data_IF_442534416404
#
_entry.id   IF_442534416404
#
_cell.length_a   1.000
_cell.length_b   1.000
_cell.length_c   1.000
_cell.angle_alpha   90.00
_cell.angle_beta   90.00
_cell.angle_gamma   90.00
#
_symmetry.space_group_name_H-M   'P 1'
#
loop_
_entity.id
_entity.type
_entity.pdbx_description
1 polymer ?
#
# COMPACT_ATOMS: atom_id res chain seq x y z
N UNK A 1 12.74 -16.21 14.73
CA UNK A 1 13.21 -15.05 14.12
C UNK A 1 12.22 -14.81 12.81
N UNK A 2 11.05 -13.91 13.35
CA UNK A 2 10.55 -13.33 11.96
C UNK A 2 10.85 -12.54 11.24
N UNK A 3 10.86 -13.06 10.05
CA UNK A 3 11.62 -11.93 9.01
C UNK A 3 10.41 -11.35 8.93
N UNK A 4 9.77 -9.62 9.16
CA UNK A 4 8.99 -8.82 8.67
C UNK A 4 9.12 -8.46 7.64
N UNK A 5 8.55 -9.28 6.21
CA UNK A 5 8.74 -8.51 5.43
C UNK A 5 7.79 -7.35 5.11
N UNK A 6 9.05 -5.92 5.56
CA UNK A 6 8.10 -4.68 4.88
C UNK A 6 8.09 -4.52 4.24
N UNK A 7 6.63 -4.44 3.13
CA UNK A 7 6.77 -3.67 2.25
C UNK A 7 6.67 -2.18 2.38
N UNK A 8 6.88 -1.45 1.35
CA UNK A 8 7.04 0.00 0.71
C UNK A 8 5.61 0.10 0.34
N UNK A 9 5.02 0.47 1.49
CA UNK A 9 3.44 1.72 0.95
C UNK A 9 3.79 2.72 1.13
N UNK A 10 4.69 3.41 0.97
CA UNK A 10 4.67 5.29 0.89
C UNK A 10 4.18 5.73 -0.49
N UNK A 11 4.34 5.31 -1.17
CA UNK A 11 3.85 5.43 -2.90
C UNK A 11 2.13 5.49 -2.52
N UNK A 12 1.43 4.55 -2.29
CA UNK A 12 0.20 4.29 -1.85
C UNK A 12 -0.54 5.00 -0.87
N UNK A 13 0.54 5.61 0.14
CA UNK A 13 -0.23 6.41 0.97
C UNK A 13 -0.11 7.79 0.40
N UNK A 14 0.74 8.32 -0.31
CA UNK A 14 1.03 9.46 -1.45
C UNK A 14 -0.42 9.82 -1.84
N UNK A 15 -0.46 8.63 -2.73
CA UNK A 15 -1.56 8.50 -4.21
C UNK A 15 -2.90 8.99 -2.89
N UNK A 16 -3.20 8.34 -1.29
CA UNK A 16 -4.34 8.24 -1.06
C UNK A 16 -4.34 10.00 -0.60
N UNK A 17 -3.25 10.18 -0.14
CA UNK A 17 -3.36 12.11 0.75
C UNK A 17 -3.62 13.02 -0.77
N UNK A 18 -2.66 12.54 -2.07
CA UNK A 18 -3.43 13.03 -3.11
C UNK A 18 -4.67 13.42 -3.51
N UNK A 19 -5.43 12.33 -3.42
CA UNK A 19 -6.55 12.25 -3.75
C UNK A 19 -7.72 12.08 -2.79
N UNK A 20 -7.20 12.11 -1.60
CA UNK A 20 -8.68 11.96 -0.41
C UNK A 20 -7.62 13.06 0.49
N UNK A 21 -6.79 13.58 0.55
CA UNK A 21 -6.31 14.74 1.31
C UNK A 21 -6.37 14.26 2.82
N UNK A 22 -6.56 13.00 3.36
CA UNK A 22 -6.24 12.28 4.60
C UNK A 22 -6.39 10.56 4.15
N UNK A 23 -5.81 10.09 5.07
CA UNK A 23 -5.80 8.45 5.42
C UNK A 23 -7.32 8.28 6.15
N UNK A 24 -8.15 8.93 7.12
CA UNK A 24 -9.14 9.39 7.51
C UNK A 24 -10.14 9.43 6.44
N UNK A 25 -10.24 10.17 5.63
CA UNK A 25 -11.01 10.60 4.61
C UNK A 25 -11.34 9.19 3.47
N UNK A 26 -9.80 8.73 2.70
CA UNK A 26 -10.41 7.24 2.35
C UNK A 26 -10.68 6.77 3.04
N UNK A 27 -10.39 6.18 4.52
CA UNK A 27 -11.17 4.87 5.39
C UNK A 27 -12.53 5.55 5.62
N UNK A 28 -12.91 6.54 4.98
CA UNK A 28 -14.77 6.41 5.01
C UNK A 28 -15.02 6.48 3.77
N UNK A 29 -14.76 6.16 3.14
CA UNK A 29 -14.59 5.62 1.58
C UNK A 29 -14.85 4.09 0.72
N UNK A 30 -13.28 3.34 1.59
CA UNK A 30 -13.33 1.88 1.35
C UNK A 30 -13.88 1.58 2.10
N UNK A 31 -14.50 0.07 1.95
CA UNK A 31 -15.35 -1.16 3.08
C UNK A 31 -14.56 -1.48 4.10
N UNK A 32 -13.07 -1.02 4.58
CA UNK A 32 -11.86 -1.08 5.41
C UNK A 32 -12.17 0.21 6.37
N UNK A 33 -12.10 -0.50 7.42
CA UNK A 33 -11.60 0.33 9.16
C UNK A 33 -10.90 1.13 8.66
N UNK A 34 -10.27 2.60 9.43
CA UNK A 34 -9.24 2.88 9.51
C UNK A 34 -8.07 2.53 10.28
N UNK A 35 -8.22 1.65 11.21
CA UNK A 35 -7.55 0.35 11.70
C UNK A 35 -6.91 -0.96 10.44
N UNK A 36 -7.70 -1.50 9.75
CA UNK A 36 -7.32 -2.02 9.05
C UNK A 36 -6.22 -1.56 7.51
N UNK A 37 -7.09 0.18 7.42
CA UNK A 37 -5.77 0.65 6.47
C UNK A 37 -4.76 0.89 7.08
N UNK A 38 -4.55 1.54 8.43
CA UNK A 38 -3.27 1.61 9.37
C UNK A 38 -2.62 0.34 9.40
N UNK A 39 -2.58 -0.67 9.22
CA UNK A 39 -1.91 -1.97 9.52
C UNK A 39 -1.41 -2.24 8.29
N UNK A 40 -2.55 -2.14 7.24
CA UNK A 40 -1.72 -2.59 5.86
C UNK A 40 -0.78 -1.37 5.26
N UNK A 41 -0.71 0.31 5.90
CA UNK A 41 0.02 0.91 5.14
C UNK A 41 1.29 0.60 6.27
N UNK A 42 1.32 -0.15 7.79
CA UNK A 42 2.57 -0.32 8.43
C UNK A 42 3.01 -1.90 8.59
N UNK A 43 2.48 -2.32 7.24
CA UNK A 43 2.88 -3.76 6.89
C UNK A 43 2.48 -5.08 7.80
N UNK A 44 1.26 -4.62 8.49
CA UNK A 44 0.83 -5.58 9.74
C UNK A 44 -0.33 -6.96 9.23
N UNK A 45 -1.05 -6.38 8.36
CA UNK A 45 -2.15 -7.17 7.23
C UNK A 45 -1.68 -7.07 5.74
N UNK A 46 -1.94 -7.98 5.05
CA UNK A 46 -1.91 -8.04 3.70
C UNK A 46 -3.46 -7.85 3.31
N UNK A 47 -4.05 -7.08 1.95
CA UNK A 47 -5.10 -7.21 1.10
C UNK A 47 -5.88 -8.06 0.69
N UNK A 48 -6.85 -8.31 0.58
CA UNK A 48 -7.20 -9.22 -0.56
C UNK A 48 -7.58 -9.03 -1.09
N UNK A 49 -7.69 -9.60 -2.54
CA UNK A 49 -7.72 -8.92 -4.16
C UNK A 49 -9.04 -7.66 -4.23
N UNK A 50 -10.11 -8.37 -3.67
CA UNK A 50 -11.70 -7.69 -3.25
C UNK A 50 -11.01 -6.02 -2.59
N UNK A 51 -10.15 -6.06 -1.79
CA UNK A 51 -9.79 -4.69 -1.25
C UNK A 51 -8.86 -3.87 -2.48
N UNK A 52 -7.99 -4.56 -2.81
CA UNK A 52 -7.51 -3.98 -4.11
C UNK A 52 -7.66 -3.36 -5.10
N UNK A 53 -8.80 -4.52 -5.60
CA UNK A 53 -9.71 -3.57 -6.88
C UNK A 53 -10.14 -2.47 -6.42
N UNK A 54 -11.12 -2.59 -5.33
CA UNK A 54 -11.93 -1.34 -4.32
C UNK A 54 -11.37 -0.37 -4.51
N UNK A 55 -9.62 -0.15 -3.72
CA UNK A 55 -8.65 0.93 -3.63
C UNK A 55 -7.92 1.29 -5.04
N UNK A 56 -8.39 0.49 -5.95
CA UNK A 56 -7.42 0.83 -7.42
C UNK A 56 -8.33 1.73 -8.04
N UNK A 57 -10.14 1.28 -8.11
CA UNK A 57 -11.09 1.92 -8.44
C UNK A 57 -10.95 3.43 -8.01
N UNK A 58 -10.99 3.53 -6.42
CA UNK A 58 -10.76 4.70 -5.43
C UNK A 58 -10.11 5.77 -6.04
N UNK A 59 -8.89 4.72 -5.78
CA UNK A 59 -7.54 5.47 -6.23
C UNK A 59 -7.11 6.25 -7.79
N UNK A 60 -8.23 5.86 -8.59
CA UNK A 60 -7.66 5.34 -9.75
C UNK A 60 -6.07 5.08 -10.02
N UNK A 61 -5.99 3.75 -9.83
CA UNK A 61 -4.40 3.31 -9.64
C UNK A 61 -4.82 2.40 -11.15
N UNK A 62 -4.11 2.28 -12.18
CA UNK A 62 -4.20 1.28 -13.17
C UNK A 62 -3.44 -0.48 -12.73
N UNK A 63 -4.56 -1.15 -12.88
CA UNK A 63 -3.92 -2.68 -13.11
C UNK A 63 -2.75 -3.14 -12.73
N UNK A 64 -1.96 -2.38 -13.86
CA UNK A 64 -0.35 -2.64 -14.52
C UNK A 64 0.06 -1.96 -13.65
N UNK A 65 -0.01 -1.00 -12.73
CA UNK A 65 0.57 -0.55 -11.55
C UNK A 65 0.45 -0.91 -10.12
N UNK A 66 -0.52 -2.33 -10.17
CA UNK A 66 -1.01 -3.03 -8.78
C UNK A 66 0.56 -3.50 -8.10
N UNK A 67 1.34 -4.05 -9.05
CA UNK A 67 3.07 -4.13 -8.57
C UNK A 67 3.42 -3.14 -7.66
N UNK A 68 3.18 -2.21 -8.34
CA UNK A 68 4.21 -0.95 -7.70
C UNK A 68 3.63 -0.55 -6.50
N UNK A 69 2.16 -0.15 -5.94
CA UNK A 69 1.85 0.29 -5.39
C UNK A 69 1.40 -0.84 -4.08
N UNK A 70 0.96 -1.89 -4.60
CA UNK A 70 0.30 -3.15 -3.06
C UNK A 70 1.55 -3.84 -2.95
N UNK A 71 2.82 -4.17 -3.84
CA UNK A 71 3.32 -5.42 -4.13
C UNK A 71 5.12 -4.76 -3.82
N UNK A 72 5.36 -3.47 -3.36
CA UNK A 72 6.00 -3.09 -3.42
C UNK A 72 7.40 -3.60 -2.71
N UNK A 73 8.09 -4.15 -2.91
CA UNK A 73 8.99 -4.60 -1.68
C UNK A 73 9.95 -3.61 -1.03
N UNK A 74 9.74 -3.23 0.27
CA UNK A 74 11.33 -2.33 0.76
C UNK A 74 12.82 -3.15 0.39
N UNK A 75 13.16 -2.60 -0.94
CA UNK A 75 13.93 -3.24 -1.13
C UNK A 75 15.03 -2.51 -0.15
N UNK A 76 15.65 -3.18 1.16
CA UNK A 76 17.02 -2.66 1.57
C UNK A 76 18.15 -2.99 0.55
N UNK A 77 18.56 -1.28 -0.33
CA UNK A 77 19.72 -1.06 -0.90
C UNK A 77 21.03 -1.81 0.29
N UNK A 78 21.04 -3.13 -0.37
CA UNK A 78 22.54 -3.48 0.03
C UNK A 78 23.17 -3.27 -1.77
N UNK A 79 24.02 -2.45 -1.95
CA UNK A 79 24.75 -2.10 -2.88
C UNK A 79 25.12 -3.78 -3.32
N UNK A 80 24.55 -3.34 -4.34
CA UNK A 80 25.18 -4.72 -5.81
C UNK A 80 26.63 -3.77 -6.20
N UNK A 81 27.43 -4.11 -5.69
CA UNK A 81 28.95 -3.86 -6.33
C UNK A 81 29.06 -4.70 -7.00
N UNK A 82 28.95 -3.87 -8.16
CA UNK A 82 29.47 -4.78 -9.35
C UNK A 82 31.20 -4.79 -9.22
N UNK A 83 31.26 -5.88 -9.84
CA UNK A 83 33.00 -6.61 -10.07
C UNK A 83 33.78 -5.75 -10.69
#
# INVERSE_FOLDING_TARGET
MATETVFDTSKLRGRIVEKFGTIDAFSSNTSLTRASVSDYLNGKKTLNQKDMNEWMELLGIEESDIFDYFFAKKVDKREQIAE
#
